data_IF_575451454347
#
_entry.id   IF_575451454347
#
_cell.length_a   1.000
_cell.length_b   1.000
_cell.length_c   1.000
_cell.angle_alpha   90.00
_cell.angle_beta   90.00
_cell.angle_gamma   90.00
#
_symmetry.space_group_name_H-M   'P 1'
#
loop_
_entity.id
_entity.type
_entity.pdbx_description
1 polymer ?
#
# COMPACT_ATOMS: atom_id res chain seq x y z
N UNK A 1 11.32 -0.48 1.44
CA UNK A 1 10.00 -0.13 0.58
C UNK A 1 10.00 1.28 0.17
N UNK A 2 10.18 1.08 -1.09
CA UNK A 2 9.96 2.73 -1.87
C UNK A 2 8.38 2.97 -1.79
N UNK A 3 8.37 4.38 -1.85
CA UNK A 3 6.84 4.40 -2.26
C UNK A 3 6.06 4.52 -3.64
N UNK A 4 5.12 3.98 -3.55
CA UNK A 4 4.05 3.98 -4.78
C UNK A 4 3.03 5.29 -4.64
N UNK A 5 3.09 5.91 -3.64
CA UNK A 5 2.16 6.64 -3.47
C UNK A 5 2.67 8.39 -3.04
N UNK A 6 2.08 9.11 -3.42
CA UNK A 6 2.50 10.59 -3.37
C UNK A 6 2.35 10.69 -1.79
N UNK A 7 2.17 11.31 -0.84
CA UNK A 7 1.96 11.64 0.64
C UNK A 7 0.86 11.93 0.30
N UNK A 8 -0.34 11.38 0.85
CA UNK A 8 -1.80 11.94 1.46
C UNK A 8 -1.74 13.11 1.88
N UNK A 9 -2.35 14.46 1.79
CA UNK A 9 -2.52 15.86 2.31
C UNK A 9 -3.05 15.49 3.61
N UNK A 10 -4.30 14.46 4.05
CA UNK A 10 -4.71 14.10 5.02
C UNK A 10 -3.79 13.17 6.06
N UNK A 11 -2.89 13.69 7.02
CA UNK A 11 -2.76 12.68 7.79
C UNK A 11 -1.23 11.94 7.55
N UNK A 12 -0.60 12.34 6.98
CA UNK A 12 0.99 11.87 6.22
C UNK A 12 1.42 10.45 5.80
N UNK A 13 -0.25 10.40 5.24
CA UNK A 13 -0.07 8.74 4.93
C UNK A 13 0.49 8.55 3.85
N UNK A 14 1.47 7.06 3.52
CA UNK A 14 1.88 7.21 1.92
C UNK A 14 2.01 5.54 1.88
N UNK A 15 1.83 5.17 1.05
CA UNK A 15 1.49 3.65 0.82
C UNK A 15 3.32 3.12 0.02
N UNK A 16 3.40 1.95 0.22
CA UNK A 16 4.83 1.74 0.36
C UNK A 16 4.47 0.37 -1.04
N UNK A 17 5.85 -0.28 -1.23
CA UNK A 17 5.65 -1.56 -1.98
C UNK A 17 7.01 -2.25 -1.42
N UNK A 18 7.25 -3.62 -0.92
CA UNK A 18 8.11 -4.47 -0.57
C UNK A 18 8.82 -5.18 -1.75
N UNK A 19 10.52 -5.11 -2.24
CA UNK A 19 10.94 -5.89 -2.96
C UNK A 19 10.63 -7.77 -2.81
N UNK A 20 10.91 -7.60 -1.13
CA UNK A 20 10.77 -9.14 -0.26
C UNK A 20 9.78 -9.35 -0.30
N UNK A 21 8.48 -9.09 -0.66
CA UNK A 21 7.10 -9.50 0.07
C UNK A 21 6.98 -10.93 -0.60
N UNK A 22 5.98 -11.44 -0.47
CA UNK A 22 5.50 -12.74 -1.37
C UNK A 22 3.87 -12.67 -0.99
N UNK A 23 3.36 -13.30 -1.98
CA UNK A 23 1.74 -13.44 -2.21
C UNK A 23 1.25 -13.73 -1.30
N UNK A 24 -0.13 -13.06 -1.28
CA UNK A 24 -0.90 -12.78 -2.26
C UNK A 24 -0.11 -11.18 -2.22
N UNK A 25 -0.20 -10.19 -3.58
CA UNK A 25 -0.20 -8.84 -4.02
C UNK A 25 -0.93 -7.90 -3.28
N UNK A 26 0.56 -7.30 -2.61
CA UNK A 26 -0.29 -6.42 -1.09
C UNK A 26 0.82 -4.95 -1.20
N UNK A 27 0.24 -3.98 0.09
CA UNK A 27 0.62 -2.91 -0.23
C UNK A 27 0.72 -2.95 1.26
N UNK A 28 2.52 -2.08 1.70
CA UNK A 28 2.38 -1.07 3.19
C UNK A 28 1.68 0.03 3.33
N UNK A 29 1.43 0.09 4.68
CA UNK A 29 1.02 1.71 4.82
C UNK A 29 1.49 2.15 5.89
N UNK A 30 2.04 3.18 5.21
CA UNK A 30 3.14 3.96 6.35
C UNK A 30 2.09 5.06 6.65
N UNK A 31 2.23 5.45 8.10
CA UNK A 31 0.89 6.06 8.71
C UNK A 31 1.49 6.83 9.94
N UNK A 32 1.96 8.13 10.15
CA UNK A 32 2.90 8.75 10.58
C UNK A 32 4.34 8.16 11.07
N UNK A 33 4.92 7.89 12.01
CA UNK A 33 6.04 6.74 12.12
C UNK A 33 5.47 5.90 12.07
N UNK A 34 4.84 5.14 12.04
CA UNK A 34 4.41 3.29 12.02
C UNK A 34 4.17 2.93 10.44
N UNK A 35 5.52 2.48 10.07
CA UNK A 35 5.40 1.51 8.87
C UNK A 35 5.44 0.07 8.62
N UNK A 36 5.12 -0.43 9.42
CA UNK A 36 5.24 -1.60 9.89
C UNK A 36 4.02 -2.43 10.50
N UNK A 37 2.50 -1.86 10.45
CA UNK A 37 1.31 -2.33 11.38
C UNK A 37 0.69 -2.85 10.41
N UNK A 38 0.63 -1.97 8.70
CA UNK A 38 -0.34 -1.78 7.90
C UNK A 38 -0.47 -2.43 6.81
N UNK A 39 -1.29 -3.37 6.13
CA UNK A 39 -1.14 -4.47 4.93
C UNK A 39 -2.64 -4.39 4.35
N UNK A 40 -2.49 -4.03 3.37
CA UNK A 40 -4.25 -4.26 2.14
C UNK A 40 -3.37 -4.97 1.18
N UNK A 41 -4.42 -6.17 1.14
CA UNK A 41 -4.03 -7.17 -0.53
C UNK A 41 -4.80 -6.18 -1.32
N UNK A 42 -4.07 -6.10 -2.67
CA UNK A 42 -4.16 -5.30 -3.45
C UNK A 42 -5.97 -5.46 -4.07
N UNK A 43 -5.79 -7.27 -4.49
CA UNK A 43 -7.03 -7.69 -5.00
C UNK A 43 -8.67 -7.81 -4.20
N UNK A 44 -7.79 -7.96 -2.86
CA UNK A 44 -9.02 -8.31 -2.12
C UNK A 44 -9.32 -6.88 -0.98
N UNK A 45 -8.61 -6.32 -0.98
CA UNK A 45 -8.89 -5.17 -0.40
C UNK A 45 -8.95 -5.61 1.26
N UNK A 46 -8.43 -6.50 1.37
CA UNK A 46 -8.39 -7.30 2.94
C UNK A 46 -7.34 -6.71 3.65
N UNK A 47 -7.57 -5.91 4.96
CA UNK A 47 -6.28 -5.68 5.69
C UNK A 47 -5.91 -7.29 5.88
N UNK A 48 -4.53 -7.02 6.27
CA UNK A 48 -3.80 -8.21 6.91
C UNK A 48 -3.68 -7.57 8.47
N UNK A 49 -4.21 -8.09 9.57
CA UNK A 49 -4.17 -7.75 10.49
C UNK A 49 -3.47 -6.58 11.23
N UNK A 50 -3.48 -5.88 11.20
CA UNK A 50 -2.65 -4.82 12.57
C UNK A 50 -2.77 -5.08 13.67
N UNK A 51 -2.08 -4.98 14.99
CA UNK A 51 -2.36 -4.58 16.38
C UNK A 51 -2.76 -3.66 16.57
N UNK A 52 -2.96 -2.79 16.37
CA UNK A 52 -3.58 -1.08 16.39
C UNK A 52 -4.55 -0.94 15.18
N UNK A 53 -5.65 -0.52 15.07
CA UNK A 53 -6.22 0.04 13.60
C UNK A 53 -6.33 1.36 13.21
N UNK A 54 -6.40 1.82 11.85
CA UNK A 54 -6.27 3.16 11.55
C UNK A 54 -8.03 3.42 11.99
N UNK A 55 -7.98 5.15 11.90
CA UNK A 55 -9.28 5.40 11.82
C UNK A 55 -10.02 5.15 10.64
N UNK A 56 -11.60 4.93 10.94
CA UNK A 56 -12.42 4.43 9.65
C UNK A 56 -11.70 4.86 8.61
N UNK A 57 -12.21 6.35 8.50
CA UNK A 57 -11.92 7.64 7.68
C UNK A 57 -10.63 7.33 6.97
N UNK A 58 -9.61 6.93 7.30
CA UNK A 58 -8.48 6.74 6.77
C UNK A 58 -8.41 5.19 6.04
N UNK A 59 -8.90 4.21 6.80
CA UNK A 59 -9.00 2.94 6.14
C UNK A 59 -9.62 3.33 4.63
N UNK A 60 -11.06 3.63 4.70
CA UNK A 60 -11.97 3.91 3.39
C UNK A 60 -10.96 4.39 2.63
N UNK A 61 -10.48 5.53 3.12
CA UNK A 61 -9.63 6.09 1.89
C UNK A 61 -8.63 5.40 1.22
N UNK A 62 -7.68 4.94 2.05
CA UNK A 62 -7.04 3.70 1.17
C UNK A 62 -7.22 2.79 0.61
N UNK A 63 -8.79 2.48 0.94
CA UNK A 63 -9.40 1.49 0.15
C UNK A 63 -9.93 1.68 -1.11
N UNK A 64 -10.41 3.13 -1.18
CA UNK A 64 -10.96 3.82 -2.20
C UNK A 64 -9.85 4.34 -2.96
N UNK A 65 -8.41 4.26 -2.57
CA UNK A 65 -6.87 4.77 -3.49
C UNK A 65 -6.65 3.36 -3.83
N UNK A 66 -6.62 2.26 -3.24
CA UNK A 66 -6.17 1.18 -3.87
C UNK A 66 -7.12 0.49 -4.63
N UNK A 67 -8.69 0.65 -4.58
CA UNK A 67 -9.32 0.05 -5.65
C UNK A 67 -9.15 0.84 -6.76
N UNK A 68 -8.96 2.22 -6.82
CA UNK A 68 -8.73 3.40 -8.19
C UNK A 68 -7.32 3.07 -8.92
N UNK A 69 -6.46 2.16 -8.47
CA UNK A 69 -5.15 2.32 -8.72
C UNK A 69 -4.96 0.97 -8.85
N UNK A 70 -5.98 -0.13 -9.13
CA UNK A 70 -5.33 -1.77 -8.76
C UNK A 70 -4.38 -2.22 -9.63
N UNK A 71 -5.09 -1.81 -11.25
CA UNK A 71 -4.03 -2.52 -12.14
C UNK A 71 -2.34 -2.29 -12.19
N UNK A 72 -2.29 -0.37 -11.89
CA UNK A 72 -0.75 -0.22 -11.96
C UNK A 72 -0.28 -0.27 -10.55
N UNK A 73 -0.89 -0.53 -9.42
CA UNK A 73 -0.31 -1.26 -8.35
C UNK A 73 0.26 -2.84 -8.12
N UNK A 74 -0.66 -3.53 -9.39
CA UNK A 74 -0.45 -5.04 -9.94
C UNK A 74 0.91 -4.83 -10.74
N UNK A 75 1.24 -4.16 -11.51
CA UNK A 75 2.23 -3.59 -12.25
C UNK A 75 3.23 -3.79 -11.34
N UNK A 76 2.81 -2.52 -10.69
CA UNK A 76 4.50 -2.36 -9.51
C UNK A 76 4.91 -3.51 -8.59
N UNK A 77 3.83 -4.46 -8.38
CA UNK A 77 3.94 -6.20 -7.74
C UNK A 77 5.15 -6.39 -8.26
N UNK A 78 4.56 -6.72 -9.70
CA UNK A 78 5.46 -7.68 -10.72
C UNK A 78 6.90 -7.22 -10.31
N UNK A 79 6.95 -5.72 -10.80
CA UNK A 79 8.10 -5.07 -10.81
C UNK A 79 8.86 -5.57 -9.93
N UNK A 80 8.25 -5.45 -8.61
CA UNK A 80 9.25 -5.05 -7.22
C UNK A 80 10.08 -6.91 -7.35
N UNK A 81 8.40 -8.17 -7.59
CA UNK A 81 9.09 -9.44 -7.80
C UNK A 81 10.33 -9.80 -8.70
N UNK A 82 10.08 -8.75 -9.69
CA UNK A 82 11.31 -8.64 -11.15
C UNK A 82 12.44 -8.34 -10.42
N UNK A 83 12.39 -7.49 -9.03
CA UNK A 83 14.02 -6.48 -8.97
C UNK A 83 13.76 -5.74 -9.97
N UNK A 84 12.63 -5.49 -10.37
CA UNK A 84 12.82 -3.94 -10.98
C UNK A 84 12.10 -2.72 -10.54
N UNK A 85 12.66 -1.28 -10.82
CA UNK A 85 12.59 -0.63 -10.34
C UNK A 85 10.91 -0.28 -10.28
N UNK A 86 10.14 -0.01 -8.95
CA UNK A 86 8.80 0.31 -8.96
C UNK A 86 8.86 2.01 -8.65
N UNK A 87 7.38 2.60 -9.31
CA UNK A 87 7.36 3.82 -9.56
C UNK A 87 6.25 4.32 -8.61
N UNK A 88 5.83 5.52 -8.49
CA UNK A 88 4.60 6.09 -8.14
C UNK A 88 3.55 6.10 -8.91
N UNK A 89 2.28 5.09 -8.79
CA UNK A 89 1.02 5.49 -9.54
C UNK A 89 0.30 6.41 -9.26
N UNK A 90 -0.88 6.73 -9.65
CA UNK A 90 -1.33 7.99 -9.99
C UNK A 90 -0.94 9.47 -10.75
#
# INVERSE_FOLDING_TARGET
MPPVSHPFKRGALIILMNYNDHAPPHVHIKYQNDVRSYRIEILSRRWMRPGKELPPSLRTMVESWVEAHEGELLEQWQNARNGQPVTIVG
#
